data_IF_876275736409
#
_entry.id   IF_876275736409
#
_cell.length_a   1.000
_cell.length_b   1.000
_cell.length_c   1.000
_cell.angle_alpha   90.00
_cell.angle_beta   90.00
_cell.angle_gamma   90.00
#
_symmetry.space_group_name_H-M   'P 1'
#
loop_
_entity.id
_entity.type
_entity.pdbx_description
1 polymer ?
#
# COMPACT_ATOMS: atom_id res chain seq x y z
N UNK A 1 -14.23 5.08 4.14
CA UNK A 1 -13.11 4.12 5.25
C UNK A 1 -12.42 5.30 5.84
N UNK A 2 -12.55 5.55 7.06
CA UNK A 2 -12.04 6.67 8.03
C UNK A 2 -11.49 6.10 9.15
N UNK A 3 -12.26 5.68 9.69
CA UNK A 3 -11.28 4.96 11.38
C UNK A 3 -10.35 4.45 11.14
N UNK A 4 -10.39 2.95 10.48
CA UNK A 4 -9.63 1.89 10.43
C UNK A 4 -8.63 2.10 9.29
N UNK A 5 -8.22 3.64 8.62
CA UNK A 5 -7.74 4.16 7.70
C UNK A 5 -6.95 5.45 8.69
N UNK A 6 -7.58 5.81 9.62
CA UNK A 6 -7.29 6.63 10.47
C UNK A 6 -6.93 8.43 9.64
N UNK A 7 -8.21 8.28 8.71
CA UNK A 7 -8.18 9.65 7.47
C UNK A 7 -8.25 10.60 8.81
N UNK A 8 -7.78 11.68 8.22
CA UNK A 8 -7.52 13.28 8.83
C UNK A 8 -9.00 13.97 9.32
N UNK A 9 -9.41 13.71 9.82
CA UNK A 9 -10.75 15.30 9.32
C UNK A 9 -10.60 16.95 9.41
N UNK A 10 -11.67 17.22 8.57
CA UNK A 10 -11.44 18.67 8.67
C UNK A 10 -10.25 19.72 9.33
N UNK A 11 -10.70 19.36 10.42
CA UNK A 11 -10.10 20.13 11.68
C UNK A 11 -8.66 19.62 11.90
N UNK A 12 -8.38 18.16 11.93
CA UNK A 12 -6.75 17.97 12.09
C UNK A 12 -6.15 18.38 11.15
N UNK A 13 -6.45 18.68 9.81
CA UNK A 13 -5.43 19.31 8.64
C UNK A 13 -5.28 20.73 8.81
N UNK A 14 -5.83 21.49 10.09
CA UNK A 14 -4.60 22.39 10.62
C UNK A 14 -5.21 23.85 9.21
N UNK A 15 -5.98 23.43 8.20
CA UNK A 15 -5.83 24.98 7.35
C UNK A 15 -4.86 24.19 6.20
N UNK A 16 -4.82 23.16 6.18
CA UNK A 16 -3.11 22.87 5.18
C UNK A 16 -4.06 21.81 4.06
N UNK A 17 -4.09 22.23 2.42
CA UNK A 17 -4.68 21.54 1.82
C UNK A 17 -3.88 20.03 1.57
N UNK A 18 -4.66 19.03 1.81
CA UNK A 18 -4.67 17.61 1.69
C UNK A 18 -5.30 17.42 0.66
N UNK A 19 -4.39 16.58 -0.24
CA UNK A 19 -4.72 15.91 -1.49
C UNK A 19 -5.09 14.04 -1.54
N UNK A 20 -5.38 13.53 -2.67
CA UNK A 20 -5.89 12.01 -2.45
C UNK A 20 -6.58 11.47 -1.44
N UNK A 21 -7.24 12.29 -0.49
CA UNK A 21 -8.14 12.27 0.72
C UNK A 21 -9.43 11.79 -0.32
N UNK A 22 -10.15 10.33 -0.28
CA UNK A 22 -11.61 10.25 -0.82
C UNK A 22 -11.47 10.36 -1.80
N UNK A 23 -10.18 10.12 -3.11
CA UNK A 23 -10.03 10.54 -4.49
C UNK A 23 -11.26 9.24 -5.07
N UNK A 24 -11.33 7.82 -4.11
CA UNK A 24 -12.25 7.29 -4.45
C UNK A 24 -13.22 6.54 -4.00
N UNK A 25 -13.89 6.09 -4.54
CA UNK A 25 -15.09 4.83 -3.46
C UNK A 25 -14.81 3.81 -3.53
N UNK A 26 -14.87 3.19 -2.27
CA UNK A 26 -14.58 1.73 -2.09
C UNK A 26 -14.78 0.40 -3.00
N UNK A 27 -15.58 0.33 -3.46
CA UNK A 27 -15.76 -0.19 -4.69
C UNK A 27 -14.97 -0.56 -5.47
N UNK A 28 -13.95 1.12 -5.69
CA UNK A 28 -12.97 1.09 -7.11
C UNK A 28 -11.69 0.22 -6.58
N UNK A 29 -10.42 -0.26 -7.89
CA UNK A 29 -9.77 -0.47 -7.35
C UNK A 29 -8.51 0.29 -8.28
N UNK A 30 -7.75 0.96 -7.41
CA UNK A 30 -6.72 1.75 -7.91
C UNK A 30 -5.46 1.35 -7.88
N UNK A 31 -5.02 1.30 -9.31
CA UNK A 31 -3.88 0.52 -9.84
C UNK A 31 -2.80 1.61 -9.54
N UNK A 32 -1.47 1.38 -9.50
CA UNK A 32 -0.02 1.99 -9.68
C UNK A 32 0.12 2.97 -10.15
N UNK A 33 -0.39 3.09 -11.91
CA UNK A 33 -0.34 4.15 -12.70
C UNK A 33 -1.50 4.88 -12.20
N UNK A 34 -2.79 4.74 -12.30
CA UNK A 34 -3.54 5.72 -11.81
C UNK A 34 -3.55 6.80 -10.65
N UNK A 35 -2.74 6.14 -9.79
CA UNK A 35 -2.45 6.91 -8.41
C UNK A 35 -1.45 7.45 -8.89
N UNK A 36 -0.39 7.27 -9.45
CA UNK A 36 0.58 8.13 -10.32
C UNK A 36 0.12 9.59 -11.01
N UNK A 37 -0.74 9.13 -11.84
CA UNK A 37 -1.85 10.17 -12.17
C UNK A 37 -2.46 11.30 -11.73
N UNK A 38 -3.56 10.85 -10.68
CA UNK A 38 -4.05 11.33 -9.60
C UNK A 38 -2.37 12.58 -8.93
N UNK A 39 -1.28 11.47 -8.66
CA UNK A 39 -0.04 11.95 -7.46
C UNK A 39 0.18 13.31 -8.72
N UNK A 40 0.24 13.48 -10.10
CA UNK A 40 0.95 14.12 -11.15
C UNK A 40 -0.19 15.32 -11.41
N UNK A 41 -1.44 15.17 -11.13
CA UNK A 41 -2.18 16.39 -11.25
C UNK A 41 -2.55 17.05 -9.94
N UNK A 42 -2.02 16.92 -8.65
CA UNK A 42 -2.10 17.03 -7.07
C UNK A 42 -0.95 17.72 -7.34
N UNK A 43 0.61 17.57 -7.97
CA UNK A 43 1.39 18.14 -7.58
C UNK A 43 1.34 19.34 -8.66
N UNK A 44 0.84 19.11 -10.09
CA UNK A 44 1.01 20.03 -10.70
C UNK A 44 -0.11 21.73 -9.87
N UNK A 45 -1.05 21.34 -9.38
CA UNK A 45 -2.33 21.99 -8.67
C UNK A 45 -1.29 22.54 -7.40
N UNK A 46 -0.75 21.83 -6.93
CA UNK A 46 0.06 22.76 -5.69
C UNK A 46 0.99 23.70 -6.35
N UNK A 47 1.87 23.07 -7.44
CA UNK A 47 2.65 24.12 -8.08
C UNK A 47 2.45 25.32 -8.85
N UNK A 48 1.13 25.11 -9.20
CA UNK A 48 0.48 26.33 -9.94
C UNK A 48 0.23 27.35 -8.98
N UNK A 49 -0.26 26.99 -7.32
CA UNK A 49 -0.04 28.01 -6.58
C UNK A 49 1.24 28.35 -5.74
N UNK A 50 2.23 27.73 -6.34
CA UNK A 50 3.75 28.43 -5.66
C UNK A 50 4.27 27.91 -4.63
N UNK A 51 3.86 26.70 -4.10
CA UNK A 51 3.76 26.10 -3.01
C UNK A 51 4.61 24.44 -2.78
N UNK A 52 4.97 24.42 -1.96
CA UNK A 52 6.13 22.64 -1.87
C UNK A 52 5.14 21.93 -1.53
N UNK A 53 4.98 20.74 -2.70
CA UNK A 53 4.36 19.85 -1.72
C UNK A 53 4.96 18.85 -1.02
N UNK A 54 4.21 18.34 0.18
CA UNK A 54 4.59 17.13 0.68
C UNK A 54 3.81 16.30 0.83
N UNK A 55 4.67 14.86 0.73
CA UNK A 55 4.26 13.80 0.64
C UNK A 55 4.74 13.19 1.78
N UNK A 56 3.32 12.46 2.05
CA UNK A 56 3.26 11.67 3.50
C UNK A 56 2.70 10.18 3.26
N UNK A 57 3.16 9.32 4.19
CA UNK A 57 2.68 8.16 3.55
C UNK A 57 3.85 6.74 3.70
N UNK A 58 3.28 5.22 3.52
CA UNK A 58 4.51 4.35 3.69
C UNK A 58 3.88 3.07 2.74
N UNK A 59 3.17 3.51 1.70
CA UNK A 59 2.76 2.66 0.94
C UNK A 59 4.16 2.50 -0.28
N UNK A 60 4.89 1.35 0.08
CA UNK A 60 6.19 1.22 -1.16
C UNK A 60 5.93 1.42 -2.37
N UNK A 61 4.98 0.34 -2.65
CA UNK A 61 4.59 0.72 -4.46
C UNK A 61 4.03 1.88 -4.77
N UNK A 62 3.47 2.49 -3.81
CA UNK A 62 2.44 3.96 -4.30
C UNK A 62 3.56 5.22 -4.68
N UNK A 63 4.47 4.95 -3.51
CA UNK A 63 5.23 5.93 -2.94
C UNK A 63 6.81 5.71 -4.53
N UNK A 64 6.98 4.18 -4.98
CA UNK A 64 7.78 3.81 -5.41
C UNK A 64 7.18 4.97 -7.00
N UNK A 65 5.98 4.14 -7.19
CA UNK A 65 5.29 4.57 -8.86
C UNK A 65 5.41 6.09 -8.60
N UNK A 66 4.88 6.52 -7.70
CA UNK A 66 4.78 8.21 -7.89
C UNK A 66 6.17 8.70 -7.87
N UNK A 67 7.57 8.66 -7.38
CA UNK A 67 8.75 9.35 -7.32
C UNK A 67 9.58 8.78 -7.76
N UNK A 68 9.44 7.38 -8.74
CA UNK A 68 10.63 6.76 -9.34
C UNK A 68 10.41 6.83 -10.72
N UNK A 69 11.16 6.77 -11.94
CA UNK A 69 11.57 6.49 -12.90
C UNK A 69 10.97 5.26 -13.26
N UNK A 70 9.90 4.50 -13.13
CA UNK A 70 9.21 3.38 -12.54
C UNK A 70 8.33 3.08 -14.18
N UNK A 71 8.50 1.61 -15.36
CA UNK A 71 7.85 1.04 -16.15
C UNK A 71 6.49 0.46 -15.62
N UNK A 72 6.00 0.60 -15.77
CA UNK A 72 4.72 -0.15 -15.40
C UNK A 72 4.33 -1.12 -16.83
N UNK A 73 4.49 -2.82 -16.23
CA UNK A 73 4.60 -3.79 -17.11
C UNK A 73 2.39 -3.44 -17.71
N UNK A 74 2.79 -3.82 -19.10
CA UNK A 74 0.99 -4.00 -19.14
C UNK A 74 0.37 -4.91 -18.77
N UNK A 75 -1.11 -4.96 -18.69
CA UNK A 75 -2.17 -5.35 -17.92
C UNK A 75 -2.99 -5.49 -19.26
N UNK A 76 -4.02 -6.49 -19.11
CA UNK A 76 -4.94 -7.03 -20.20
C UNK A 76 -6.23 -7.63 -18.81
N UNK A 77 -7.33 -7.23 -18.88
CA UNK A 77 -7.96 -7.57 -17.81
C UNK A 77 -8.22 -9.07 -18.25
N UNK A 78 -8.49 -8.99 -19.58
CA UNK A 78 -9.22 -10.37 -20.07
C UNK A 78 -8.16 -11.57 -19.74
N UNK A 79 -6.70 -11.65 -20.63
CA UNK A 79 -5.56 -12.34 -20.16
C UNK A 79 -5.41 -12.53 -18.64
N UNK A 80 -5.71 -11.99 -17.64
CA UNK A 80 -6.17 -12.22 -16.29
C UNK A 80 -6.81 -12.90 -15.50
N UNK A 81 -8.06 -12.40 -16.20
CA UNK A 81 -9.19 -13.38 -15.61
C UNK A 81 -8.52 -14.89 -16.55
N UNK A 82 -8.49 -15.07 -17.67
CA UNK A 82 -7.91 -16.19 -17.99
C UNK A 82 -6.90 -17.18 -17.72
N UNK A 83 -6.07 -16.14 -16.59
CA UNK A 83 -5.04 -16.95 -16.13
C UNK A 83 -5.71 -17.26 -14.56
N UNK A 84 -6.35 -16.45 -13.78
CA UNK A 84 -7.45 -16.82 -12.41
C UNK A 84 -8.09 -17.88 -12.87
N UNK A 85 -8.69 -17.73 -13.92
CA UNK A 85 -9.83 -19.05 -13.98
C UNK A 85 -9.07 -20.66 -14.11
N UNK A 86 -7.55 -19.97 -14.93
CA UNK A 86 -6.51 -21.55 -15.56
C UNK A 86 -6.01 -21.74 -13.79
N UNK A 87 -5.55 -20.38 -13.13
CA UNK A 87 -5.49 -20.93 -11.54
C UNK A 87 -6.08 -21.78 -10.96
N UNK A 88 -7.31 -21.41 -10.91
CA UNK A 88 -8.23 -22.06 -10.19
C UNK A 88 -8.39 -23.49 -10.84
N UNK A 89 -8.35 -24.00 -11.59
CA UNK A 89 -8.41 -25.21 -12.32
C UNK A 89 -7.18 -26.36 -11.87
N UNK A 90 -5.93 -25.86 -11.84
CA UNK A 90 -4.83 -26.77 -12.48
C UNK A 90 -3.72 -26.39 -11.00
N UNK A 91 -4.37 -25.61 -9.76
CA UNK A 91 -3.55 -24.99 -8.42
C UNK A 91 -2.62 -24.00 -8.75
N UNK A 92 -1.84 -23.64 -7.94
CA UNK A 92 -1.07 -22.69 -7.01
C UNK A 92 0.57 -23.45 -7.76
N UNK A 93 1.02 -24.83 -7.53
CA UNK A 93 2.11 -25.32 -7.28
C UNK A 93 1.88 -25.45 -8.97
N UNK A 94 0.80 -25.75 -10.16
CA UNK A 94 1.39 -26.29 -11.58
C UNK A 94 1.45 -24.78 -12.28
N UNK A 95 0.46 -23.59 -11.78
CA UNK A 95 0.91 -22.59 -12.46
C UNK A 95 2.08 -22.04 -12.34
N UNK A 96 3.28 -21.91 -10.94
CA UNK A 96 4.30 -21.78 -10.65
C UNK A 96 5.31 -22.53 -11.80
N UNK A 97 4.86 -24.12 -12.03
CA UNK A 97 6.00 -24.84 -12.89
C UNK A 97 5.55 -23.94 -14.55
N UNK A 98 4.12 -23.34 -14.64
CA UNK A 98 4.04 -22.69 -16.28
C UNK A 98 5.00 -21.38 -16.30
N UNK A 99 4.99 -21.01 -14.95
CA UNK A 99 5.91 -19.50 -14.92
C UNK A 99 7.32 -19.92 -15.12
N UNK A 100 7.74 -21.13 -14.55
CA UNK A 100 9.03 -22.06 -14.97
C UNK A 100 9.34 -21.99 -16.42
N UNK A 101 8.16 -22.51 -16.64
CA UNK A 101 8.78 -22.67 -18.43
C UNK A 101 8.67 -21.70 -19.38
N UNK A 102 7.64 -20.37 -18.84
CA UNK A 102 7.82 -19.62 -19.64
C UNK A 102 8.83 -18.28 -18.88
N UNK A 103 9.07 -17.97 -18.03
CA UNK A 103 10.16 -17.16 -17.25
C UNK A 103 10.86 -17.85 -16.14
N UNK A 104 12.11 -18.63 -16.17
CA UNK A 104 12.75 -19.31 -15.27
C UNK A 104 13.29 -18.42 -14.59
N UNK A 105 13.54 -16.78 -14.64
CA UNK A 105 13.92 -16.02 -14.01
C UNK A 105 13.39 -15.05 -13.47
N UNK A 106 12.04 -14.90 -13.57
CA UNK A 106 10.64 -14.09 -12.49
C UNK A 106 10.67 -16.26 -11.55
N UNK A 107 10.23 -17.18 -11.60
CA UNK A 107 10.20 -18.05 -11.36
C UNK A 107 11.09 -18.22 -9.48
N UNK A 108 12.23 -18.14 -10.02
CA UNK A 108 12.94 -18.21 -8.91
C UNK A 108 12.91 -17.33 -7.80
N UNK A 109 12.35 -16.09 -8.43
CA UNK A 109 12.07 -14.31 -7.52
C UNK A 109 10.70 -14.78 -6.64
N UNK A 110 9.85 -15.78 -7.49
CA UNK A 110 8.75 -15.75 -6.82
C UNK A 110 8.16 -17.21 -6.39
N UNK A 111 8.29 -17.55 -5.08
CA UNK A 111 7.79 -18.25 -4.69
C UNK A 111 6.10 -19.01 -5.36
N UNK A 112 5.76 -20.22 -5.10
CA UNK A 112 4.72 -20.66 -5.46
C UNK A 112 3.54 -20.41 -4.91
N UNK A 113 3.61 -20.42 -3.55
CA UNK A 113 2.43 -19.92 -2.29
C UNK A 113 2.35 -18.05 -2.57
N UNK A 114 2.86 -17.62 -3.89
CA UNK A 114 2.23 -16.05 -4.04
C UNK A 114 1.60 -16.03 -5.59
N UNK A 115 0.75 -16.66 -5.40
CA UNK A 115 -0.55 -17.17 -6.96
C UNK A 115 -0.30 -15.25 -7.48
N UNK A 116 -1.06 -14.62 -6.82
CA UNK A 116 -1.06 -13.20 -7.51
C UNK A 116 -0.08 -12.91 -8.28
N UNK A 117 1.36 -12.87 -7.51
CA UNK A 117 2.51 -12.37 -8.04
C UNK A 117 2.91 -13.50 -9.10
N UNK A 118 2.98 -14.90 -9.89
CA UNK A 118 3.02 -15.71 -10.49
C UNK A 118 2.24 -15.76 -11.45
N UNK A 119 0.51 -15.17 -11.03
CA UNK A 119 -0.21 -14.83 -12.00
C UNK A 119 0.25 -13.15 -13.30
N UNK A 120 0.63 -12.34 -12.23
CA UNK A 120 0.94 -11.44 -12.86
C UNK A 120 2.29 -11.35 -14.10
N UNK A 121 3.34 -12.12 -13.43
CA UNK A 121 4.24 -12.15 -14.07
C UNK A 121 3.97 -13.63 -15.52
N UNK A 122 3.44 -14.62 -15.30
CA UNK A 122 2.63 -14.87 -16.36
C UNK A 122 2.12 -14.01 -17.50
N UNK A 123 0.97 -12.98 -17.18
CA UNK A 123 0.35 -11.76 -17.20
C UNK A 123 1.41 -11.16 -18.57
N UNK A 124 2.20 -10.73 -17.57
CA UNK A 124 3.27 -9.48 -18.33
C UNK A 124 4.20 -10.74 -19.53
N UNK A 125 4.33 -11.68 -19.21
CA UNK A 125 5.34 -12.63 -20.39
C UNK A 125 3.99 -12.49 -21.61
N UNK A 126 3.16 -12.75 -21.53
CA UNK A 126 2.18 -13.48 -22.29
C UNK A 126 1.81 -12.02 -23.46
N UNK A 127 1.23 -11.05 -22.58
CA UNK A 127 1.06 -9.79 -23.20
C UNK A 127 2.42 -9.36 -24.19
N UNK A 128 3.15 -9.39 -23.28
CA UNK A 128 4.69 -8.52 -23.60
C UNK A 128 5.98 -9.34 -24.69
N UNK A 129 5.89 -10.32 -24.32
CA UNK A 129 6.66 -11.58 -24.79
C UNK A 129 7.97 -11.70 -23.80
N UNK A 130 8.03 -10.44 -22.29
CA UNK A 130 10.00 -10.26 -22.03
C UNK A 130 9.64 -10.65 -20.46
N UNK A 131 10.34 -11.17 -20.22
CA UNK A 131 10.64 -11.86 -18.26
C UNK A 131 9.96 -10.86 -17.68
N UNK A 132 9.19 -10.89 -16.91
CA UNK A 132 9.34 -10.08 -16.09
C UNK A 132 10.05 -9.66 -14.67
N UNK A 133 11.07 -10.91 -14.75
CA UNK A 133 12.19 -10.45 -13.72
C UNK A 133 13.14 -9.06 -14.30
N UNK A 134 13.36 -8.78 -15.55
CA UNK A 134 14.20 -7.65 -16.25
C UNK A 134 13.63 -6.31 -15.77
N UNK A 135 12.60 -5.98 -15.23
CA UNK A 135 11.64 -4.88 -15.40
C UNK A 135 11.37 -4.01 -14.44
N UNK A 136 13.07 -4.03 -12.81
CA UNK A 136 13.00 -3.19 -11.90
C UNK A 136 14.22 -2.48 -12.04
N UNK A 137 13.74 -1.62 -13.01
CA UNK A 137 15.09 -0.40 -13.04
C UNK A 137 15.37 -0.20 -11.48
N UNK A 138 16.81 0.60 -11.62
CA UNK A 138 16.88 1.10 -10.20
C UNK A 138 16.80 2.23 -9.91
N UNK A 139 16.22 2.06 -8.67
CA UNK A 139 15.50 3.51 -7.84
C UNK A 139 15.93 5.04 -8.63
N UNK A 140 15.25 5.54 -9.41
CA UNK A 140 15.73 6.88 -9.82
C UNK A 140 14.84 8.00 -9.46
N UNK A 141 14.62 9.19 -9.22
CA UNK A 141 13.50 10.04 -8.88
C UNK A 141 13.28 11.06 -10.16
N UNK A 142 11.71 10.73 -10.31
CA UNK A 142 11.57 11.68 -11.65
C UNK A 142 11.55 13.09 -11.74
N UNK A 143 11.85 13.24 -10.26
CA UNK A 143 11.97 15.04 -9.95
C UNK A 143 12.71 15.00 -8.46
N UNK A 144 13.66 16.47 -8.56
CA UNK A 144 14.11 16.53 -7.09
C UNK A 144 13.33 16.28 -6.03
N UNK A 145 13.71 15.57 -5.25
CA UNK A 145 12.79 15.13 -4.34
C UNK A 145 13.84 14.66 -2.97
N UNK A 146 13.41 15.15 -1.53
CA UNK A 146 14.63 14.92 -0.69
C UNK A 146 13.54 13.86 -0.05
N UNK A 147 13.59 12.83 0.29
CA UNK A 147 12.83 11.66 1.29
C UNK A 147 13.63 11.61 2.22
N UNK A 148 12.70 12.02 3.49
CA UNK A 148 12.72 11.60 5.00
C UNK A 148 12.09 10.58 5.66
N UNK A 149 12.82 9.61 6.06
CA UNK A 149 12.32 8.55 6.97
C UNK A 149 12.66 8.60 8.68
N UNK A 150 11.60 8.23 9.06
CA UNK A 150 11.48 8.51 10.48
C UNK A 150 11.61 7.07 11.18
N UNK A 151 12.51 7.31 12.77
CA UNK A 151 12.96 5.75 12.99
C UNK A 151 12.41 6.54 14.19
N UNK A 152 11.11 4.82 14.55
CA UNK A 152 10.50 5.01 15.85
C UNK A 152 11.29 3.95 16.49
N UNK A 153 11.61 4.04 17.95
CA UNK A 153 11.67 2.88 18.63
C UNK A 153 10.71 1.90 18.99
N UNK A 154 11.54 0.32 18.85
CA UNK A 154 10.67 -1.07 18.20
C UNK A 154 9.24 -1.06 19.02
N UNK A 155 9.70 -1.13 20.49
CA UNK A 155 8.66 -1.17 21.53
C UNK A 155 7.58 0.19 21.70
N UNK A 156 7.95 1.28 21.55
CA UNK A 156 7.58 2.49 21.52
C UNK A 156 6.61 2.42 20.37
N UNK A 157 7.34 2.11 18.92
CA UNK A 157 6.08 1.56 17.73
C UNK A 157 5.30 0.88 18.17
N UNK A 158 5.03 -0.56 18.85
CA UNK A 158 4.18 -1.63 19.58
C UNK A 158 3.25 -1.19 19.96
N UNK A 159 3.32 -0.42 21.54
CA UNK A 159 2.33 0.11 22.28
C UNK A 159 1.96 0.92 21.40
N UNK A 160 2.37 2.04 20.33
CA UNK A 160 1.28 2.91 19.50
C UNK A 160 0.31 1.98 18.64
N UNK A 161 1.24 1.24 17.68
CA UNK A 161 0.60 0.37 17.09
C UNK A 161 -0.93 -0.32 18.04
N UNK A 162 -0.95 -0.67 19.15
CA UNK A 162 -1.79 -1.14 20.13
C UNK A 162 -3.05 -0.36 20.31
N UNK A 163 -2.57 0.85 21.28
CA UNK A 163 -3.21 1.94 21.04
C UNK A 163 -3.90 2.71 20.07
N UNK A 164 -3.77 2.53 19.34
CA UNK A 164 -4.13 2.74 17.64
C UNK A 164 -5.12 2.11 17.78
N UNK A 165 -4.91 0.70 17.62
CA UNK A 165 -5.89 -0.08 17.00
C UNK A 165 -7.30 -0.16 18.20
N UNK A 166 -6.59 -0.29 19.19
CA UNK A 166 -8.07 -0.24 20.38
C UNK A 166 -8.66 0.98 20.41
N UNK A 167 -8.10 2.39 19.71
CA UNK A 167 -9.17 3.72 19.87
C UNK A 167 -9.50 3.54 18.27
N UNK A 168 -9.33 2.55 17.26
CA UNK A 168 -10.32 2.16 16.60
C UNK A 168 -11.44 2.28 16.74
N UNK A 169 -11.54 0.52 17.63
CA UNK A 169 -12.29 -0.02 18.06
C UNK A 169 -13.34 0.78 18.74
N UNK A 170 -12.61 1.88 19.67
CA UNK A 170 -13.55 2.36 20.81
C UNK A 170 -14.50 3.91 19.93
N UNK A 171 -13.44 3.70 18.77
CA UNK A 171 -14.14 5.02 17.58
C UNK A 171 -15.15 4.49 17.17
N UNK A 172 -16.02 3.26 16.82
CA UNK A 172 -16.55 2.38 16.07
C UNK A 172 -16.02 1.87 14.88
N UNK A 173 -15.03 1.19 14.71
CA UNK A 173 -14.81 0.90 13.32
C UNK A 173 -15.78 -0.04 12.87
N UNK A 174 -16.14 -1.25 13.63
CA UNK A 174 -17.11 -2.39 13.83
C UNK A 174 -18.57 -1.68 13.07
N UNK A 175 -18.77 -0.32 13.71
CA UNK A 175 -20.06 -0.16 12.94
C UNK A 175 -19.79 0.90 11.92
N UNK A 176 -18.80 1.55 11.58
CA UNK A 176 -18.49 1.67 10.41
C UNK A 176 -18.42 0.97 8.90
N UNK A 177 -17.76 -0.56 9.70
CA UNK A 177 -17.91 -1.83 8.39
C UNK A 177 -19.11 -2.26 8.14
N UNK A 178 -20.15 -2.32 9.65
CA UNK A 178 -21.54 -2.33 8.81
C UNK A 178 -22.00 -1.78 7.90
N UNK A 179 -21.81 -0.53 8.08
CA UNK A 179 -22.63 1.01 7.48
C UNK A 179 -21.86 0.44 5.88
N UNK A 180 -20.62 0.42 6.12
CA UNK A 180 -20.11 0.59 4.62
C UNK A 180 -20.50 -1.01 3.60
N UNK A 181 -20.71 -2.05 4.45
CA UNK A 181 -21.24 -3.25 3.89
C UNK A 181 -22.64 -3.24 3.49
N UNK A 182 -23.25 -2.64 3.94
CA UNK A 182 -24.80 -2.15 4.26
C UNK A 182 -24.90 -1.30 2.56
N UNK A 183 -24.25 -0.18 2.54
CA UNK A 183 -24.04 0.85 1.44
C UNK A 183 -23.50 0.22 -0.30
N UNK A 184 -22.74 -0.41 -0.10
CA UNK A 184 -21.42 -0.70 -0.90
C UNK A 184 -21.26 -3.18 -0.91
N UNK A 185 -22.85 -3.27 -1.34
CA UNK A 185 -22.15 -4.48 -1.67
C UNK A 185 -21.14 -5.29 -2.32
N UNK A 186 -20.41 -4.73 -3.49
CA UNK A 186 -19.74 -4.74 -3.67
C UNK A 186 -18.38 -4.29 -3.64
N UNK A 187 -17.71 -4.16 -2.38
CA UNK A 187 -16.46 -3.49 -1.81
C UNK A 187 -15.61 -4.10 -2.78
N UNK A 188 -14.38 -3.09 -3.52
CA UNK A 188 -12.90 -3.45 -3.73
C UNK A 188 -12.95 -4.76 -3.15
N UNK A 189 -11.59 -5.58 -3.88
CA UNK A 189 -11.10 -6.58 -3.11
C UNK A 189 -9.93 -5.29 -2.37
N UNK A 190 -9.67 -4.80 -2.52
CA UNK A 190 -8.64 -4.08 -1.34
C UNK A 190 -9.45 -3.05 -0.29
N UNK A 191 -10.33 -2.73 -0.14
CA UNK A 191 -11.21 -2.49 0.49
C UNK A 191 -11.54 -3.55 1.69
N UNK A 192 -12.13 -4.73 1.04
CA UNK A 192 -12.23 -5.72 1.38
C UNK A 192 -11.16 -6.83 2.55
N UNK A 193 -10.12 -6.44 1.96
CA UNK A 193 -8.66 -6.92 2.25
C UNK A 193 -7.99 -5.77 3.52
N UNK A 194 -8.13 -4.90 3.67
CA UNK A 194 -7.59 -3.67 4.61
C UNK A 194 -7.69 -3.99 5.94
N UNK A 195 -6.30 -3.85 6.43
CA UNK A 195 -6.70 -4.50 7.91
C UNK A 195 -6.78 -3.42 9.25
N UNK A 196 -8.11 -4.06 9.88
CA UNK A 196 -8.51 -3.85 10.45
C UNK A 196 -9.97 -3.48 9.97
N UNK A 197 -10.42 -3.39 8.89
CA UNK A 197 -11.67 -4.05 8.48
C UNK A 197 -12.22 -5.15 7.55
N UNK A 198 -11.50 -5.96 7.54
CA UNK A 198 -11.78 -7.46 7.77
C UNK A 198 -11.54 -7.83 8.71
N UNK A 199 -11.06 -7.65 9.55
CA UNK A 199 -11.31 -8.34 11.42
C UNK A 199 -12.37 -8.09 11.62
N UNK A 200 -12.84 -6.14 11.55
CA UNK A 200 -14.07 -6.15 12.27
C UNK A 200 -15.29 -6.45 11.24
N UNK A 201 -15.19 -7.10 9.72
CA UNK A 201 -16.13 -7.89 8.95
C UNK A 201 -16.21 -9.01 10.05
N UNK A 202 -15.38 -10.17 9.93
CA UNK A 202 -15.05 -11.18 10.54
C UNK A 202 -15.79 -11.26 11.87
N UNK A 203 -15.81 -10.09 12.92
CA UNK A 203 -16.47 -10.17 14.33
C UNK A 203 -17.95 -10.02 14.30
N UNK A 204 -18.56 -9.27 13.13
CA UNK A 204 -19.76 -8.96 12.59
C UNK A 204 -20.52 -10.32 12.30
N UNK A 205 -19.68 -11.13 11.86
CA UNK A 205 -20.13 -12.00 11.21
C UNK A 205 -20.31 -13.41 11.99
N UNK A 206 -19.56 -12.83 13.18
CA UNK A 206 -19.12 -14.09 14.57
C UNK A 206 -17.84 -14.89 14.22
N UNK A 207 -17.35 -14.41 13.50
CA UNK A 207 -15.86 -15.49 12.97
C UNK A 207 -15.11 -15.47 14.52
N UNK A 208 -14.64 -14.46 14.66
CA UNK A 208 -14.02 -13.37 15.75
C UNK A 208 -14.40 -12.70 16.80
N UNK A 209 -14.13 -13.30 17.94
CA UNK A 209 -14.71 -12.09 19.26
C UNK A 209 -13.84 -10.70 19.04
N UNK A 210 -14.02 -9.47 19.33
CA UNK A 210 -14.22 -8.16 19.46
C UNK A 210 -11.99 -8.33 20.01
N UNK A 211 -11.68 -9.42 20.70
CA UNK A 211 -10.59 -9.28 21.35
C UNK A 211 -9.28 -10.12 20.51
N UNK A 212 -10.19 -11.07 19.85
CA UNK A 212 -9.20 -11.83 18.72
C UNK A 212 -9.57 -10.51 17.26
N UNK A 213 -10.49 -10.10 17.08
CA UNK A 213 -10.42 -8.96 15.60
C UNK A 213 -9.43 -7.92 16.45
N UNK A 214 -9.18 -7.42 17.15
CA UNK A 214 -8.50 -6.36 17.95
C UNK A 214 -6.82 -7.04 17.72
N UNK A 215 -6.52 -8.50 18.76
CA UNK A 215 -5.42 -8.83 18.28
C UNK A 215 -5.07 -8.99 17.31
N UNK A 216 -5.56 -9.54 16.26
CA UNK A 216 -4.93 -10.09 14.30
C UNK A 216 -4.78 -8.85 13.91
N UNK A 217 -5.62 -7.71 14.11
CA UNK A 217 -5.42 -6.47 13.68
C UNK A 217 -4.06 -6.18 14.04
N UNK A 218 -3.33 -6.07 15.20
CA UNK A 218 -2.10 -5.30 16.13
C UNK A 218 -1.34 -5.98 15.32
N UNK A 219 -1.46 -7.56 14.90
CA UNK A 219 -0.27 -8.60 14.49
C UNK A 219 0.17 -8.04 13.14
N UNK A 220 -0.82 -8.22 12.44
CA UNK A 220 -0.44 -7.66 10.92
C UNK A 220 -0.64 -6.39 10.86
N UNK A 221 -1.20 -5.48 11.54
CA UNK A 221 -0.19 -3.65 11.82
C UNK A 221 0.71 -4.20 11.88
N UNK A 222 1.75 -4.68 12.43
CA UNK A 222 3.23 -5.03 12.72
C UNK A 222 4.02 -5.28 12.53
N UNK A 223 3.40 -6.75 11.15
CA UNK A 223 3.98 -7.14 10.26
C UNK A 223 3.73 -6.74 9.23
N UNK A 224 3.13 -5.44 9.21
CA UNK A 224 2.60 -4.79 7.55
C UNK A 224 4.01 -3.52 8.00
N UNK A 225 4.40 -2.67 9.29
CA UNK A 225 5.34 -1.72 9.65
C UNK A 225 6.63 -2.00 9.56
N UNK A 226 6.99 -3.75 9.97
CA UNK A 226 7.97 -4.26 9.51
C UNK A 226 8.14 -4.53 8.27
N UNK A 227 7.25 -5.11 7.08
CA UNK A 227 7.87 -5.09 5.66
C UNK A 227 7.78 -3.95 5.17
N UNK A 228 7.32 -2.49 5.39
CA UNK A 228 7.49 -1.10 5.50
C UNK A 228 9.27 -0.65 5.65
N UNK A 229 9.74 -1.13 6.59
CA UNK A 229 11.04 -0.77 7.16
C UNK A 229 12.04 -1.65 6.50
N UNK A 230 11.20 -2.65 6.23
CA UNK A 230 12.61 -3.46 5.61
C UNK A 230 12.88 -3.30 3.72
N UNK A 231 11.53 -2.58 3.31
CA UNK A 231 11.72 -2.00 1.82
C UNK A 231 12.26 -0.78 1.80
N UNK A 232 11.81 0.16 2.64
CA UNK A 232 12.54 1.39 2.40
C UNK A 232 13.85 1.73 3.14
N UNK A 233 14.59 0.68 3.93
CA UNK A 233 15.79 0.43 4.39
C UNK A 233 16.99 -0.04 2.90
N UNK A 234 16.49 -0.29 1.72
CA UNK A 234 17.12 -0.55 0.70
C UNK A 234 17.44 0.64 0.15
N UNK A 235 16.91 1.77 0.21
CA UNK A 235 16.69 3.07 -0.37
C UNK A 235 17.90 4.04 0.50
N UNK A 236 19.12 3.99 -0.36
CA UNK A 236 20.29 5.06 0.30
C UNK A 236 19.86 6.32 0.12
N UNK A 237 19.26 6.75 -0.52
CA UNK A 237 18.23 7.94 -0.61
C UNK A 237 17.39 8.77 0.62
N UNK A 238 17.39 7.63 1.07
CA UNK A 238 16.34 8.62 2.32
C UNK A 238 17.11 8.70 3.43
N UNK A 239 17.13 9.96 3.89
CA UNK A 239 17.45 10.34 4.95
C UNK A 239 16.92 10.22 6.47
N UNK A 240 17.42 9.35 7.26
CA UNK A 240 16.82 8.57 8.60
C UNK A 240 17.02 9.70 9.77
N UNK A 241 15.87 10.01 10.20
CA UNK A 241 15.59 10.76 11.39
C UNK A 241 15.30 9.97 12.67
N UNK A 242 15.84 10.51 13.71
CA UNK A 242 15.37 9.26 15.01
C UNK A 242 14.03 10.59 15.78
N UNK A 243 13.16 9.61 16.15
CA UNK A 243 11.72 10.24 16.12
C UNK A 243 11.73 10.60 17.69
N UNK A 244 13.25 10.46 18.44
CA UNK A 244 13.49 11.03 20.03
C UNK A 244 13.80 12.03 20.32
N UNK A 245 14.45 12.39 19.05
CA UNK A 245 15.75 14.08 18.81
C UNK A 245 14.23 15.04 18.16
N UNK A 246 14.61 16.15 18.21
CA UNK A 246 13.91 17.70 17.34
C UNK A 246 14.10 17.00 15.93
N UNK A 247 12.95 16.10 15.70
CA UNK A 247 12.86 16.26 13.95
C UNK A 247 12.32 17.20 13.51
N UNK A 248 12.01 17.97 13.85
CA UNK A 248 11.50 19.30 12.74
C UNK A 248 12.75 20.35 12.49
N UNK A 249 13.93 20.49 13.26
CA UNK A 249 15.09 21.43 13.22
C UNK A 249 15.68 20.19 12.10
N UNK A 250 16.03 19.14 12.32
CA UNK A 250 16.44 17.99 11.71
C UNK A 250 16.08 18.01 10.16
N UNK A 251 14.83 17.98 10.07
CA UNK A 251 14.39 17.77 8.47
C UNK A 251 14.42 19.22 8.17
N UNK A 252 14.26 20.12 8.91
CA UNK A 252 14.57 21.39 8.23
C UNK A 252 15.82 21.70 7.79
N UNK A 253 16.94 20.86 8.33
CA UNK A 253 18.22 20.94 7.94
C UNK A 253 18.81 20.31 6.54
N UNK A 254 17.62 19.02 6.71
CA UNK A 254 17.69 18.70 5.41
C UNK A 254 17.23 19.03 4.18
N UNK A 255 16.10 19.93 4.59
CA UNK A 255 15.01 20.13 2.92
C UNK A 255 16.63 21.54 2.74
N UNK A 256 17.02 22.31 3.61
CA UNK A 256 17.60 23.50 2.85
C UNK A 256 19.02 23.29 2.15
N UNK A 257 19.88 21.40 2.56
CA UNK A 257 20.79 21.36 1.56
C UNK A 257 20.56 21.07 0.25
#
# INVERSE_FOLDING_TARGET
>A
MDIGTAKLSPGEQEGIPHHLIDAVEPTEEVTAVQYREHFDEALASIGKRGKTPIVAGGSTLYLAAALDEMQFAPTDPEVRAALEAKATEIGQLAMHALLESKDPAAAVKIPASNLRRVIRALEVVEISGKSFAASLPEPAYRRPTTQIGILVERELLRERIEQRVRGMWEAGLVAEVEGLLARYPNLSKTARVAIGYQQAAAQLSGELTEDQAISETVQLTQRYAKKQMTWFRRDSRIVWLDSSKDMLGAALDVIRL
#
